data_IF_171644395246
#
_entry.id   IF_171644395246
#
_cell.length_a   1.000
_cell.length_b   1.000
_cell.length_c   1.000
_cell.angle_alpha   90.00
_cell.angle_beta   90.00
_cell.angle_gamma   90.00
#
_symmetry.space_group_name_H-M   'P 1'
#
loop_
_entity.id
_entity.type
_entity.pdbx_description
1 polymer ?
#
# COMPACT_ATOMS: atom_id res chain seq x y z
N UNK A 1 -2.95 59.47 -18.66
CA UNK A 1 -2.39 58.84 -17.63
C UNK A 1 -3.19 57.27 -17.06
N UNK A 2 -4.26 57.89 -16.87
CA UNK A 2 -5.76 56.62 -16.04
C UNK A 2 -5.76 55.84 -16.65
N UNK A 3 -5.96 55.45 -17.59
CA UNK A 3 -6.05 53.87 -18.82
C UNK A 3 -4.98 53.47 -18.61
N UNK A 4 -3.74 53.42 -18.46
CA UNK A 4 -2.69 52.61 -17.95
C UNK A 4 -2.58 52.21 -16.83
N UNK A 5 -3.06 53.22 -16.27
CA UNK A 5 -3.13 52.51 -14.58
C UNK A 5 -3.92 51.16 -14.51
N UNK A 6 -4.95 51.80 -14.64
CA UNK A 6 -6.54 50.43 -14.62
C UNK A 6 -5.76 49.39 -15.57
N UNK A 7 -5.00 49.43 -16.37
CA UNK A 7 -4.95 48.33 -17.06
C UNK A 7 -3.79 47.49 -16.51
N UNK A 8 -3.10 48.11 -15.77
CA UNK A 8 -1.53 47.68 -15.18
C UNK A 8 -2.54 46.82 -13.96
N UNK A 9 -3.26 47.25 -13.47
CA UNK A 9 -4.06 46.51 -11.67
C UNK A 9 -5.22 45.46 -12.98
N UNK A 10 -5.73 45.43 -13.96
CA UNK A 10 -6.49 43.78 -14.30
C UNK A 10 -5.58 43.04 -14.96
N UNK A 11 -4.36 43.10 -15.38
CA UNK A 11 -3.30 42.25 -15.77
C UNK A 11 -2.41 41.66 -14.30
N UNK A 12 -2.40 42.63 -13.44
CA UNK A 12 -2.16 42.01 -12.24
C UNK A 12 -3.01 41.37 -11.33
N UNK A 13 -4.34 41.34 -11.46
CA UNK A 13 -5.41 41.00 -10.96
C UNK A 13 -5.74 39.59 -11.24
N UNK A 14 -5.41 39.56 -13.17
CA UNK A 14 -5.68 38.42 -14.03
C UNK A 14 -4.41 37.19 -13.09
N UNK A 15 -3.21 37.23 -13.39
CA UNK A 15 -2.03 37.15 -13.22
C UNK A 15 -2.28 36.13 -12.00
N UNK A 16 -2.91 36.65 -10.48
CA UNK A 16 -2.99 36.44 -9.42
C UNK A 16 -3.97 35.59 -9.33
N UNK A 17 -4.54 35.48 -10.08
CA UNK A 17 -5.90 34.51 -10.65
C UNK A 17 -5.93 33.00 -10.85
N UNK A 18 -4.63 33.56 -12.34
CA UNK A 18 -4.12 32.45 -12.50
C UNK A 18 -3.32 31.61 -12.07
N UNK A 19 -2.48 32.30 -11.04
CA UNK A 19 -1.64 31.44 -10.02
C UNK A 19 -2.68 30.20 -9.22
N UNK A 20 -3.36 31.42 -8.57
CA UNK A 20 -4.66 30.79 -7.45
C UNK A 20 -5.43 29.81 -8.23
N UNK A 21 -5.74 29.27 -9.19
CA UNK A 21 -6.27 28.30 -10.16
C UNK A 21 -5.21 27.28 -10.59
N UNK A 22 -4.01 27.89 -10.73
CA UNK A 22 -3.30 26.60 -11.18
C UNK A 22 -2.70 25.84 -9.91
N UNK A 23 -2.21 26.31 -8.67
CA UNK A 23 -2.20 25.31 -7.81
C UNK A 23 -3.28 24.82 -6.84
N UNK A 24 -4.73 25.33 -7.05
CA UNK A 24 -5.76 24.56 -6.48
C UNK A 24 -5.77 23.44 -7.62
N UNK A 25 -5.69 23.87 -8.65
CA UNK A 25 -5.69 22.10 -9.94
C UNK A 25 -4.60 21.50 -9.44
N UNK A 26 -3.61 21.56 -9.29
CA UNK A 26 -2.67 20.88 -8.90
C UNK A 26 -3.10 20.07 -7.34
N UNK A 27 -3.41 20.68 -6.53
CA UNK A 27 -3.66 20.30 -4.91
C UNK A 27 -4.73 18.97 -5.25
N UNK A 28 -5.53 19.93 -5.89
CA UNK A 28 -6.94 18.38 -5.85
C UNK A 28 -6.42 17.05 -7.00
N UNK A 29 -5.55 17.54 -8.08
CA UNK A 29 -4.90 16.12 -8.94
C UNK A 29 -3.86 15.61 -8.09
N UNK A 30 -3.10 15.95 -7.54
CA UNK A 30 -2.36 15.00 -5.94
C UNK A 30 -3.29 14.82 -5.28
N UNK A 31 -4.18 14.74 -4.74
CA UNK A 31 -5.32 14.30 -3.75
C UNK A 31 -6.30 12.97 -4.70
N UNK A 32 -6.70 13.19 -5.78
CA UNK A 32 -6.93 12.02 -6.49
C UNK A 32 -6.02 10.91 -6.89
N UNK A 33 -4.70 11.50 -7.04
CA UNK A 33 -3.56 10.53 -7.60
C UNK A 33 -3.17 9.94 -6.40
N UNK A 34 -2.93 10.75 -5.33
CA UNK A 34 -3.13 9.86 -3.85
C UNK A 34 -4.15 8.41 -3.53
N UNK A 35 -5.52 9.41 -3.66
CA UNK A 35 -6.53 8.21 -3.17
C UNK A 35 -6.57 6.90 -4.22
N UNK A 36 -6.43 7.31 -5.25
CA UNK A 36 -6.25 6.12 -6.74
C UNK A 36 -4.78 5.35 -5.86
N UNK A 37 -4.02 5.57 -5.50
CA UNK A 37 -2.96 4.77 -5.47
C UNK A 37 -2.88 3.81 -4.20
N UNK A 38 -3.57 4.89 -2.94
CA UNK A 38 -4.07 4.67 -1.49
C UNK A 38 -4.85 2.88 -2.32
N UNK A 39 -5.88 3.26 -2.49
CA UNK A 39 -7.08 2.37 -3.10
C UNK A 39 -6.26 1.13 -3.97
N UNK A 40 -5.12 1.34 -4.87
CA UNK A 40 -4.67 0.13 -5.62
C UNK A 40 -3.58 0.09 -4.40
N UNK A 41 -2.78 0.10 -3.45
CA UNK A 41 -2.11 -0.41 -2.72
C UNK A 41 -2.91 -1.37 -1.77
N UNK A 42 -4.06 -0.91 -1.28
CA UNK A 42 -5.17 -1.77 0.15
C UNK A 42 -5.98 -3.17 -1.07
N UNK A 43 -6.14 -2.87 -2.42
CA UNK A 43 -6.44 -4.44 -3.59
C UNK A 43 -5.31 -5.25 -3.14
N UNK A 44 -4.24 -4.73 -3.45
CA UNK A 44 -2.80 -5.59 -3.61
C UNK A 44 -2.46 -6.38 -2.41
N UNK A 45 -2.70 -5.50 -1.09
CA UNK A 45 -2.59 -5.99 0.20
C UNK A 45 -3.66 -7.24 0.44
N UNK A 46 -5.00 -7.07 0.17
CA UNK A 46 -6.50 -7.82 -0.03
C UNK A 46 -5.64 -9.29 -0.60
N UNK A 47 -5.56 -9.13 -2.06
CA UNK A 47 -5.36 -9.77 -2.88
C UNK A 47 -3.92 -10.84 -2.56
N UNK A 48 -3.06 -10.12 -2.17
CA UNK A 48 -1.90 -10.75 -1.23
C UNK A 48 -2.49 -11.97 -0.22
N UNK A 49 -3.12 -11.60 1.16
CA UNK A 49 -4.14 -12.37 2.17
C UNK A 49 -4.64 -13.23 1.31
N UNK A 50 -5.73 -12.69 0.04
CA UNK A 50 -6.51 -14.28 -0.08
C UNK A 50 -5.44 -15.02 -1.20
N UNK A 51 -4.84 -14.94 -1.52
CA UNK A 51 -3.56 -15.82 -1.66
C UNK A 51 -3.10 -16.65 -1.56
N UNK A 52 -2.53 -16.48 0.04
CA UNK A 52 -2.25 -17.16 1.07
C UNK A 52 -3.09 -17.67 1.77
N UNK A 53 -4.44 -17.22 1.97
CA UNK A 53 -5.39 -18.26 2.57
C UNK A 53 -5.80 -19.72 1.59
N UNK A 54 -5.84 -19.05 -0.22
CA UNK A 54 -5.97 -20.06 -0.75
C UNK A 54 -4.54 -21.55 -0.93
N UNK A 55 -3.86 -20.82 -0.67
CA UNK A 55 -2.38 -21.72 -0.61
C UNK A 55 -1.98 -22.45 0.32
N UNK A 56 -2.36 -21.52 1.93
CA UNK A 56 -2.77 -22.71 2.78
C UNK A 56 -3.68 -23.63 3.02
N UNK A 57 -4.72 -23.22 2.63
CA UNK A 57 -6.23 -24.32 2.09
C UNK A 57 -5.52 -25.97 1.47
N UNK A 58 -5.43 -25.29 0.64
CA UNK A 58 -4.57 -26.31 -0.68
C UNK A 58 -3.11 -27.05 -0.07
N UNK A 59 -2.21 -26.65 0.87
CA UNK A 59 -1.48 -27.06 1.83
C UNK A 59 -1.65 -27.67 2.71
N UNK A 60 -3.07 -28.19 3.21
CA UNK A 60 -3.91 -28.39 4.41
C UNK A 60 -3.91 -27.70 5.76
N UNK A 61 -3.87 -26.35 5.53
CA UNK A 61 -4.06 -25.31 6.92
C UNK A 61 -5.40 -24.75 6.60
N UNK A 62 -6.18 -25.62 6.85
CA UNK A 62 -7.75 -25.31 6.49
C UNK A 62 -8.03 -24.21 7.49
N UNK A 63 -8.40 -23.01 6.93
CA UNK A 63 -9.30 -22.05 8.43
C UNK A 63 -8.00 -21.43 8.84
N UNK A 64 -6.85 -21.65 8.52
CA UNK A 64 -5.64 -20.68 8.85
C UNK A 64 -5.85 -18.92 9.01
N UNK A 65 -5.91 -18.40 10.16
CA UNK A 65 -6.31 -17.33 10.22
C UNK A 65 -4.59 -16.32 9.79
N UNK A 66 -5.00 -15.68 8.65
CA UNK A 66 -3.85 -14.70 7.87
C UNK A 66 -4.21 -13.34 8.19
N UNK A 67 -3.12 -12.90 8.80
CA UNK A 67 -2.85 -11.25 9.31
C UNK A 67 -2.10 -10.63 8.78
N UNK A 68 -2.18 -9.31 7.33
CA UNK A 68 -0.93 -8.76 7.43
C UNK A 68 -1.09 -6.86 7.98
N UNK A 69 -0.28 -7.06 8.85
CA UNK A 69 0.20 -5.09 9.12
C UNK A 69 1.28 -4.84 8.12
N UNK A 70 1.01 -3.37 8.00
CA UNK A 70 1.66 -2.48 7.02
C UNK A 70 2.35 -1.55 8.55
N UNK A 71 3.41 -1.57 8.25
CA UNK A 71 3.98 -0.47 9.33
C UNK A 71 5.03 0.43 8.64
N UNK A 72 5.59 1.76 8.75
CA UNK A 72 6.12 2.74 8.54
C UNK A 72 7.63 2.91 9.79
N UNK A 73 8.75 2.94 8.74
CA UNK A 73 9.99 3.14 9.44
C UNK A 73 9.89 4.81 9.27
N UNK A 74 10.62 5.50 10.34
CA UNK A 74 11.12 6.71 10.48
C UNK A 74 11.60 7.29 8.90
N UNK A 75 12.23 6.64 8.46
CA UNK A 75 12.26 6.73 6.90
C UNK A 75 11.53 6.41 5.50
N UNK A 76 10.40 6.28 6.61
CA UNK A 76 9.41 5.79 5.19
C UNK A 76 9.50 4.64 4.54
N UNK A 77 10.41 3.47 4.69
CA UNK A 77 10.45 2.47 4.54
C UNK A 77 9.29 1.81 4.96
N UNK A 78 8.49 0.74 4.09
CA UNK A 78 7.31 0.37 4.64
C UNK A 78 7.86 -1.28 4.58
N UNK A 79 7.41 -1.80 6.01
CA UNK A 79 7.58 -3.61 6.44
C UNK A 79 6.55 -3.63 6.52
N UNK A 80 5.67 -4.95 6.26
CA UNK A 80 4.85 -6.05 6.22
C UNK A 80 4.94 -7.38 6.95
N UNK A 81 4.20 -6.99 7.75
CA UNK A 81 4.35 -8.25 8.92
C UNK A 81 2.93 -9.04 8.97
N UNK A 82 3.21 -10.20 8.14
CA UNK A 82 1.95 -11.85 7.98
C UNK A 82 1.97 -12.52 8.85
N UNK A 83 1.50 -12.57 9.84
CA UNK A 83 0.95 -13.61 11.08
C UNK A 83 0.62 -14.63 10.29
N UNK A 84 0.54 -16.17 10.54
CA UNK A 84 -0.26 -17.19 10.10
C UNK A 84 -0.13 -17.94 11.27
N UNK A 85 -1.51 -17.59 11.83
CA UNK A 85 -1.97 -18.46 13.15
C UNK A 85 -3.10 -19.98 12.47
N UNK A 86 -2.19 -21.05 12.77
CA UNK A 86 -2.91 -22.12 12.63
C UNK A 86 -2.38 -23.38 13.52
N UNK A 87 -3.58 -24.08 14.66
CA UNK A 87 -2.66 -25.01 15.85
C UNK A 87 -2.04 -26.34 14.69
N UNK A 88 -1.91 -26.87 13.47
CA UNK A 88 -1.07 -27.69 13.14
C UNK A 88 0.12 -27.31 13.10
N UNK A 89 0.63 -26.02 12.60
CA UNK A 89 2.08 -25.07 12.99
C UNK A 89 2.91 -26.22 13.70
N UNK A 90 2.48 -26.42 15.15
CA UNK A 90 3.11 -26.91 16.18
C UNK A 90 3.54 -28.96 15.36
N UNK A 91 3.07 -28.90 14.88
CA UNK A 91 3.16 -30.34 14.23
C UNK A 91 3.77 -30.29 12.96
N UNK A 92 4.02 -29.02 12.13
CA UNK A 92 4.79 -29.26 11.06
C UNK A 92 6.32 -28.65 11.25
N UNK A 93 6.80 -29.73 9.87
CA UNK A 93 8.41 -29.85 9.79
C UNK A 93 8.67 -28.19 9.18
N UNK A 94 9.69 -28.15 10.00
CA UNK A 94 11.16 -27.40 9.08
C UNK A 94 11.08 -27.11 8.47
N UNK A 95 11.41 -27.93 7.10
CA UNK A 95 10.94 -27.61 5.56
C UNK A 95 9.99 -27.52 5.21
N UNK A 96 8.70 -28.21 5.25
CA UNK A 96 7.28 -27.46 5.22
C UNK A 96 7.02 -26.37 5.46
N UNK A 97 7.52 -25.61 6.72
CA UNK A 97 7.52 -23.82 7.30
C UNK A 97 8.12 -23.19 6.54
N UNK A 98 9.51 -24.16 6.05
CA UNK A 98 10.11 -23.30 5.72
C UNK A 98 10.02 -22.81 3.70
N UNK A 99 9.02 -24.39 3.27
CA UNK A 99 8.75 -24.08 1.83
C UNK A 99 7.45 -22.73 1.66
N UNK A 100 6.85 -22.68 2.77
CA UNK A 100 5.70 -22.15 2.72
C UNK A 100 6.17 -19.98 3.33
N UNK A 101 6.91 -20.59 4.01
CA UNK A 101 7.77 -19.23 3.85
C UNK A 101 8.42 -18.77 2.38
N UNK A 102 9.10 -19.60 2.05
CA UNK A 102 9.37 -19.01 0.46
C UNK A 102 8.41 -18.69 -0.57
N UNK A 103 7.31 -19.37 -0.24
CA UNK A 103 5.83 -19.03 -1.43
C UNK A 103 5.58 -17.82 -1.12
N UNK A 104 5.44 -17.39 0.53
CA UNK A 104 5.06 -15.81 0.88
C UNK A 104 5.78 -14.84 0.46
N UNK A 105 7.50 -14.97 0.39
CA UNK A 105 7.74 -14.17 -0.08
C UNK A 105 7.94 -14.25 -1.40
N UNK A 106 8.03 -15.12 -2.23
CA UNK A 106 7.87 -14.88 -4.14
C UNK A 106 6.44 -13.88 -4.19
N UNK A 107 4.82 -14.48 -3.45
CA UNK A 107 4.47 -13.95 -3.55
C UNK A 107 4.30 -11.99 -3.27
N UNK A 108 4.75 -11.99 -2.42
CA UNK A 108 5.43 -10.51 -1.59
C UNK A 108 5.62 -9.71 -2.64
N UNK A 109 6.95 -10.42 -3.52
CA UNK A 109 7.48 -9.58 -4.55
C UNK A 109 6.48 -8.82 -5.75
N UNK A 110 5.36 -9.88 -6.20
CA UNK A 110 4.53 -9.64 -6.78
C UNK A 110 3.35 -8.63 -6.38
N UNK A 111 2.97 -8.67 -5.08
CA UNK A 111 1.79 -7.57 -4.73
C UNK A 111 2.04 -6.23 -3.82
N UNK A 112 3.05 -6.54 -3.22
CA UNK A 112 3.36 -5.78 -2.01
C UNK A 112 4.78 -4.46 -2.08
N UNK A 113 4.84 -3.74 -2.04
CA UNK A 113 6.09 -2.37 -2.19
C UNK A 113 6.20 -2.07 -1.06
N UNK A 114 7.11 -3.37 -0.46
CA UNK A 114 8.14 -3.11 1.29
C UNK A 114 9.00 -4.46 1.14
N UNK A 115 9.56 -4.95 2.34
CA UNK A 115 10.02 -6.26 2.86
C UNK A 115 8.69 -6.72 3.72
N UNK A 116 8.87 -7.59 3.29
CA UNK A 116 7.91 -8.77 4.51
C UNK A 116 8.97 -9.06 5.41
N UNK A 117 7.80 -9.33 6.94
CA UNK A 117 8.25 -10.59 7.89
C UNK A 117 7.42 -11.40 7.82
N UNK A 118 7.63 -13.07 8.49
CA UNK A 118 6.88 -13.93 8.65
C UNK A 118 6.86 -14.11 9.93
N UNK A 119 5.74 -14.55 10.61
CA UNK A 119 5.28 -15.12 11.87
C UNK A 119 4.55 -16.26 11.49
N UNK A 120 5.07 -17.56 12.45
CA UNK A 120 4.21 -18.48 12.40
C UNK A 120 3.66 -18.83 13.96
N UNK A 121 2.49 -18.29 14.17
CA UNK A 121 1.35 -19.02 15.70
C UNK A 121 0.65 -20.46 16.17
N UNK A 122 0.76 -20.70 16.89
CA UNK A 122 -0.27 -21.83 17.14
C UNK A 122 -0.93 -21.53 18.58
#
# INVERSE_FOLDING_TARGET
MIGRIKLFIILSAAIVVTVILSVSVKAYANDKKGKEYRAAIERNEAEYVKDIREYLNDYGFKNAGVNLTKEYDKDRNVTYRLVVNHHSFEYASTSKIHNMENCFYEKADEYLKGSLETEFSF
#
